data_IF_226163144868
#
_entry.id   IF_226163144868
#
_cell.length_a   1.000
_cell.length_b   1.000
_cell.length_c   1.000
_cell.angle_alpha   90.00
_cell.angle_beta   90.00
_cell.angle_gamma   90.00
#
_symmetry.space_group_name_H-M   'P 1'
#
loop_
_entity.id
_entity.type
_entity.pdbx_description
1 polymer ?
#
# COMPACT_ATOMS: atom_id res chain seq x y z
N UNK A 1 -18.43 8.18 -9.33
CA UNK A 1 -17.54 7.83 -8.17
C UNK A 1 -16.45 9.05 -8.89
N UNK A 2 -15.61 9.77 -8.05
CA UNK A 2 -14.54 10.42 -8.51
C UNK A 2 -13.66 9.30 -8.41
N UNK A 3 -12.39 9.07 -9.34
CA UNK A 3 -11.20 8.41 -9.66
C UNK A 3 -10.51 8.90 -8.75
N UNK A 4 -9.86 7.23 -7.81
CA UNK A 4 -8.97 7.96 -6.76
C UNK A 4 -7.67 7.15 -7.11
N UNK A 5 -6.91 7.14 -6.47
CA UNK A 5 -5.72 6.35 -6.25
C UNK A 5 -5.32 5.34 -5.15
N UNK A 6 -4.57 4.51 -5.10
CA UNK A 6 -4.27 4.16 -4.23
C UNK A 6 -2.68 4.01 -3.37
N UNK A 7 -1.82 4.60 -4.36
CA UNK A 7 -0.69 5.48 -3.82
C UNK A 7 -0.17 6.46 -4.49
N UNK A 8 0.75 7.20 -4.15
CA UNK A 8 1.10 8.41 -4.96
C UNK A 8 2.04 9.42 -4.12
N UNK A 9 3.18 10.30 -4.75
CA UNK A 9 3.66 11.08 -4.19
C UNK A 9 4.00 12.25 -4.92
N UNK A 10 3.72 13.16 -4.12
CA UNK A 10 3.73 14.71 -4.96
C UNK A 10 4.97 15.48 -5.08
N UNK A 11 5.10 16.47 -5.84
CA UNK A 11 6.32 17.42 -6.20
C UNK A 11 6.46 18.10 -4.60
N UNK A 12 5.22 18.81 -3.95
CA UNK A 12 5.07 19.15 -2.49
C UNK A 12 5.66 18.68 -1.81
N UNK A 13 6.05 17.26 -1.79
CA UNK A 13 7.02 16.61 -0.10
C UNK A 13 5.37 15.03 0.08
N UNK A 14 3.94 15.04 -0.31
CA UNK A 14 3.39 14.32 0.26
C UNK A 14 3.65 13.12 -0.41
N UNK A 15 3.54 12.31 0.32
CA UNK A 15 3.15 10.25 0.32
C UNK A 15 2.40 10.10 0.74
N UNK A 16 1.55 9.00 -0.03
CA UNK A 16 0.47 8.03 0.86
C UNK A 16 0.32 6.82 0.01
N UNK A 17 0.13 5.70 0.72
CA UNK A 17 -0.32 4.60 -0.07
C UNK A 17 -1.09 3.57 0.98
N UNK A 18 -2.09 3.55 0.39
CA UNK A 18 -3.50 2.52 0.81
C UNK A 18 -3.20 1.08 1.36
N UNK A 19 -3.78 0.47 2.22
CA UNK A 19 -4.38 -1.24 1.82
C UNK A 19 -5.40 -1.22 2.25
N UNK A 20 -6.37 -2.04 1.54
CA UNK A 20 -7.41 -2.69 2.19
C UNK A 20 -7.50 -3.30 3.82
N UNK A 21 -8.66 -3.10 4.78
CA UNK A 21 -8.17 -4.07 5.69
C UNK A 21 -9.56 -5.35 5.48
N UNK A 22 -8.56 -6.60 5.70
CA UNK A 22 -9.26 -7.91 5.55
C UNK A 22 -10.65 -7.86 6.46
N UNK A 23 -11.73 -8.16 6.11
CA UNK A 23 -13.04 -8.06 6.18
C UNK A 23 -13.52 -9.39 6.79
N UNK A 24 -14.75 -9.56 7.87
CA UNK A 24 -15.26 -11.15 7.92
C UNK A 24 -16.45 -11.56 6.80
N UNK A 25 -16.75 -10.29 6.19
CA UNK A 25 -17.66 -10.86 5.36
C UNK A 25 -17.40 -9.71 4.31
N UNK A 26 -17.82 -9.82 2.55
CA UNK A 26 -17.82 -8.83 2.01
C UNK A 26 -18.71 -7.24 1.97
N UNK A 27 -19.88 -7.69 2.94
CA UNK A 27 -21.21 -6.79 2.78
C UNK A 27 -20.15 -5.85 4.08
N UNK A 28 -19.55 -6.13 5.17
CA UNK A 28 -18.93 -5.37 5.93
C UNK A 28 -17.35 -4.82 5.11
N UNK A 29 -16.96 -5.20 4.09
CA UNK A 29 -16.04 -4.44 3.48
C UNK A 29 -16.52 -3.32 2.35
N UNK A 30 -17.90 -3.27 2.13
CA UNK A 30 -18.61 -2.24 1.01
C UNK A 30 -18.40 -1.24 1.57
N UNK A 31 -18.19 -0.15 1.47
CA UNK A 31 -18.00 1.79 1.43
C UNK A 31 -18.67 2.10 0.79
N UNK A 32 -19.89 3.09 1.15
CA UNK A 32 -20.51 4.10 0.05
C UNK A 32 -19.32 5.00 -0.88
N UNK A 33 -18.20 5.36 -0.49
CA UNK A 33 -17.06 6.10 -0.79
C UNK A 33 -15.72 5.31 -1.13
N UNK A 34 -15.03 5.44 -2.30
CA UNK A 34 -13.87 4.56 -2.44
C UNK A 34 -12.68 4.71 -1.93
N UNK A 35 -12.30 4.24 -1.01
CA UNK A 35 -10.89 3.91 -0.43
C UNK A 35 -9.52 5.04 -0.90
N UNK A 36 -9.84 4.69 -2.62
CA UNK A 36 -8.69 5.75 -3.28
C UNK A 36 -9.11 7.46 -3.28
N UNK A 37 -10.32 7.62 -3.01
CA UNK A 37 -10.32 9.24 -2.60
C UNK A 37 -10.19 9.26 -1.34
N UNK A 38 -9.64 8.88 -0.07
CA UNK A 38 -8.76 9.31 0.88
C UNK A 38 -7.54 9.93 0.55
N UNK A 39 -7.28 8.50 0.05
CA UNK A 39 -5.79 9.00 -0.52
C UNK A 39 -5.39 10.39 -1.35
N UNK A 40 -6.55 10.32 -2.20
CA UNK A 40 -6.37 11.63 -2.90
C UNK A 40 -6.67 12.94 -2.74
N UNK A 41 -7.54 12.74 -1.09
CA UNK A 41 -8.00 14.35 -0.69
C UNK A 41 -6.55 14.24 0.03
N UNK A 42 -6.30 13.31 0.53
CA UNK A 42 -4.59 13.31 1.28
C UNK A 42 -3.91 14.12 0.27
N UNK A 43 -3.35 13.41 -0.74
CA UNK A 43 -2.09 14.65 -1.96
C UNK A 43 -2.65 15.05 -2.38
N UNK A 44 -3.96 16.33 -2.42
CA UNK A 44 -4.33 17.03 -3.12
C UNK A 44 -4.70 17.97 -2.14
N UNK A 45 -4.71 17.76 -0.53
CA UNK A 45 -5.76 18.82 0.21
C UNK A 45 -3.96 20.08 0.15
N UNK A 46 -4.44 21.05 0.69
CA UNK A 46 -4.28 22.72 0.76
C UNK A 46 -3.26 22.58 2.32
N UNK A 47 -3.83 22.14 3.30
CA UNK A 47 -3.58 22.14 4.29
C UNK A 47 -1.67 21.51 4.91
N UNK A 48 -1.46 22.72 5.11
CA UNK A 48 0.20 22.99 5.17
C UNK A 48 0.99 21.99 5.81
N UNK A 49 0.49 20.80 7.05
CA UNK A 49 1.25 20.39 7.83
C UNK A 49 0.63 18.60 7.50
N UNK A 50 1.54 17.78 6.96
CA UNK A 50 0.87 16.35 7.02
C UNK A 50 0.25 15.92 8.63
N UNK A 51 1.15 16.48 9.62
CA UNK A 51 1.19 16.10 11.26
C UNK A 51 -0.43 16.29 11.43
N UNK A 52 -0.95 17.39 10.57
CA UNK A 52 -3.27 17.47 11.05
C UNK A 52 -3.27 16.25 10.43
N UNK A 53 -3.24 15.80 9.32
CA UNK A 53 -3.77 14.74 9.19
C UNK A 53 -3.76 12.94 10.13
N UNK A 54 -2.36 13.01 10.59
CA UNK A 54 -1.50 11.90 11.28
C UNK A 54 -1.89 12.34 12.64
N UNK A 55 -2.36 13.54 12.94
CA UNK A 55 -2.39 13.87 14.75
C UNK A 55 -4.16 14.53 14.78
N UNK A 56 -4.80 14.18 13.85
CA UNK A 56 -6.35 14.71 14.60
C UNK A 56 -6.92 13.55 14.88
N UNK A 57 -6.88 14.32 16.38
CA UNK A 57 -8.37 13.72 16.97
C UNK A 57 -9.17 14.08 16.35
N UNK A 58 -10.25 13.02 15.60
CA UNK A 58 -11.54 13.22 14.53
C UNK A 58 -12.70 14.26 15.54
N UNK A 59 -12.47 15.93 15.10
CA UNK A 59 -12.96 17.11 16.18
C UNK A 59 -13.43 17.88 14.83
N UNK A 60 -13.55 17.67 13.52
CA UNK A 60 -13.91 18.06 12.58
C UNK A 60 -13.28 17.27 11.14
N UNK A 61 -14.36 16.55 10.23
CA UNK A 61 -14.05 16.30 9.24
C UNK A 61 -12.83 16.72 8.20
N UNK A 62 -12.19 15.55 8.04
CA UNK A 62 -10.91 15.46 6.94
C UNK A 62 -11.55 16.16 6.04
N UNK A 63 -11.25 17.66 4.78
CA UNK A 63 -12.03 17.68 3.57
C UNK A 63 -13.06 17.06 3.28
N UNK A 64 -14.12 17.33 3.41
CA UNK A 64 -15.49 16.99 3.33
C UNK A 64 -15.88 14.95 2.70
N UNK A 65 -14.58 14.21 3.64
CA UNK A 65 -15.07 12.90 3.32
C UNK A 65 -15.45 12.05 4.81
N UNK A 66 -16.29 11.67 4.72
CA UNK A 66 -16.42 11.03 6.64
C UNK A 66 -15.83 9.25 5.90
N UNK A 67 -14.86 9.25 6.66
CA UNK A 67 -13.69 7.76 6.23
C UNK A 67 -14.69 6.60 7.04
N UNK A 68 -15.90 6.77 7.53
CA UNK A 68 -17.01 5.98 8.00
C UNK A 68 -17.85 5.24 7.31
N UNK A 69 -17.80 5.95 6.03
CA UNK A 69 -18.33 5.59 4.45
C UNK A 69 -17.61 4.82 3.58
N UNK A 70 -16.66 4.73 4.26
CA UNK A 70 -15.16 4.13 3.64
C UNK A 70 -14.94 2.66 3.98
N UNK A 71 -15.01 1.44 3.19
CA UNK A 71 -15.01 0.08 3.53
C UNK A 71 -12.79 0.00 4.13
N UNK A 72 -13.63 -0.90 4.93
CA UNK A 72 -11.82 -0.70 5.68
C UNK A 72 -10.60 -0.57 5.07
N UNK A 73 -9.61 0.52 5.48
CA UNK A 73 -8.43 0.38 4.98
C UNK A 73 -7.52 0.90 6.32
N UNK A 74 -6.31 0.56 5.85
CA UNK A 74 -5.12 1.37 6.16
C UNK A 74 -4.41 2.13 5.04
N UNK A 75 -3.78 3.19 5.92
CA UNK A 75 -3.05 4.14 4.76
C UNK A 75 -1.70 4.83 5.38
N UNK A 76 -0.47 4.45 5.00
CA UNK A 76 0.81 4.78 5.60
C UNK A 76 0.36 6.20 4.60
N UNK A 77 0.53 7.44 5.67
CA UNK A 77 1.06 9.09 5.15
C UNK A 77 2.20 9.62 5.80
N UNK A 78 2.38 10.52 4.67
CA UNK A 78 3.68 11.14 5.38
C UNK A 78 4.38 12.68 4.51
N UNK A 79 4.54 13.54 5.00
CA UNK A 79 5.24 14.89 4.40
C UNK A 79 6.64 14.80 4.45
N UNK A 80 7.48 15.12 3.10
CA UNK A 80 8.30 15.61 3.59
C UNK A 80 9.00 17.19 3.56
N UNK A 81 10.18 17.79 4.44
CA UNK A 81 10.50 18.56 4.16
C UNK A 81 12.27 18.86 3.89
N UNK A 82 12.37 20.38 4.33
CA UNK A 82 13.93 20.69 4.46
C UNK A 82 14.07 20.78 5.94
N UNK A 83 15.55 20.11 6.16
CA UNK A 83 16.09 20.66 7.20
C UNK A 83 17.18 21.88 6.82
N UNK A 84 17.89 22.42 8.41
CA UNK A 84 18.34 23.45 8.49
C UNK A 84 19.60 23.47 7.12
N UNK A 85 19.94 22.43 7.04
CA UNK A 85 21.38 22.29 5.91
C UNK A 85 20.82 22.05 4.16
N UNK A 86 18.95 22.46 4.47
CA UNK A 86 18.67 22.18 3.15
C UNK A 86 18.37 20.60 2.22
N UNK A 87 18.57 19.51 3.09
CA UNK A 87 18.50 18.52 3.00
C UNK A 87 17.04 17.87 3.34
N UNK A 88 16.58 17.23 2.22
CA UNK A 88 15.00 16.34 2.51
C UNK A 88 15.19 15.51 3.74
N UNK A 89 13.94 15.85 4.48
CA UNK A 89 14.13 15.17 5.54
C UNK A 89 12.18 14.43 5.55
N UNK A 90 12.01 13.68 6.45
CA UNK A 90 10.48 13.26 6.84
C UNK A 90 9.96 14.30 8.49
N UNK A 91 8.95 15.02 7.68
CA UNK A 91 8.54 15.88 8.80
C UNK A 91 7.56 15.23 9.50
N UNK A 92 6.59 14.42 8.98
CA UNK A 92 5.88 13.34 9.57
C UNK A 92 5.55 12.22 8.84
N UNK A 93 5.27 11.13 9.15
CA UNK A 93 4.70 9.70 9.03
C UNK A 93 4.25 9.00 10.22
N UNK A 94 2.85 8.56 9.27
CA UNK A 94 1.88 7.88 10.50
C UNK A 94 0.85 6.63 9.51
N UNK A 95 0.36 5.88 10.43
CA UNK A 95 -0.60 4.74 9.79
C UNK A 95 -1.92 5.42 10.47
N UNK A 96 -2.95 5.57 9.01
CA UNK A 96 -4.28 6.01 9.77
C UNK A 96 -5.24 4.77 9.31
N UNK A 97 -5.59 4.24 9.98
CA UNK A 97 -6.62 3.56 10.12
C UNK A 97 -8.42 3.67 10.49
N UNK A 98 -9.52 3.07 9.82
CA UNK A 98 -10.94 3.55 9.94
C UNK A 98 -11.58 2.30 10.39
N UNK A 99 -10.72 1.48 10.52
CA UNK A 99 -10.77 -0.14 11.29
C UNK A 99 -10.01 -0.80 12.13
N UNK A 100 -10.15 -1.76 13.30
CA UNK A 100 -9.39 -2.70 13.78
C UNK A 100 -9.52 -3.99 13.89
N UNK A 101 -8.73 -5.06 13.70
CA UNK A 101 -8.94 -6.56 13.13
C UNK A 101 -10.39 -6.48 14.50
N UNK A 102 -11.30 -7.24 13.74
CA UNK A 102 -12.75 -7.91 14.36
C UNK A 102 -13.37 -6.39 14.72
N UNK A 103 -13.64 -5.13 14.81
CA UNK A 103 -13.86 -4.08 15.10
C UNK A 103 -14.30 -2.64 14.28
N UNK A 104 -15.73 -3.04 14.13
CA UNK A 104 -15.91 -1.91 12.93
C UNK A 104 -15.95 -0.15 13.22
N UNK A 105 -15.58 0.07 12.97
CA UNK A 105 -15.14 1.83 12.91
C UNK A 105 -14.42 2.37 14.43
N UNK A 106 -13.95 1.34 14.87
CA UNK A 106 -12.54 2.48 15.53
C UNK A 106 -11.49 2.84 14.61
N UNK A 107 -11.39 3.90 15.39
CA UNK A 107 -10.38 4.76 14.34
C UNK A 107 -9.22 4.70 15.07
N UNK A 108 -7.94 4.37 14.35
CA UNK A 108 -6.63 4.11 14.51
C UNK A 108 -5.51 5.18 14.31
N UNK A 109 -4.47 5.57 15.06
CA UNK A 109 -3.57 6.36 14.59
C UNK A 109 -2.16 5.74 15.37
N UNK A 110 -1.36 5.50 14.32
CA UNK A 110 -0.19 5.32 14.63
C UNK A 110 0.76 6.16 14.18
N UNK A 111 1.33 7.08 15.01
CA UNK A 111 2.51 8.13 14.91
C UNK A 111 3.48 7.32 14.84
N UNK A 112 4.85 7.35 13.29
CA UNK A 112 5.50 6.72 13.32
C UNK A 112 6.75 7.92 13.87
N UNK A 113 7.92 7.88 14.53
CA UNK A 113 8.61 8.62 14.68
C UNK A 113 9.43 8.89 13.32
N UNK A 114 9.64 10.00 12.78
CA UNK A 114 10.32 10.11 11.86
C UNK A 114 11.57 10.33 11.52
N UNK A 115 12.18 10.81 13.11
CA UNK A 115 13.60 10.67 12.96
C UNK A 115 14.43 9.72 13.46
N UNK A 116 13.49 8.54 13.36
CA UNK A 116 14.17 7.17 14.21
C UNK A 116 14.42 6.33 12.56
N UNK A 117 15.59 5.74 11.97
CA UNK A 117 15.60 5.26 11.12
C UNK A 117 14.62 3.29 11.14
N UNK A 118 13.89 3.26 10.09
CA UNK A 118 13.17 2.02 10.44
C UNK A 118 12.24 1.41 8.91
N UNK A 119 11.89 0.38 8.97
CA UNK A 119 11.30 -0.28 8.28
C UNK A 119 10.00 -0.68 8.59
N UNK A 120 8.59 -0.42 7.71
CA UNK A 120 7.52 -0.08 7.81
C UNK A 120 6.84 -1.09 6.97
N UNK A 121 5.83 -1.36 7.39
CA UNK A 121 5.22 -2.62 5.95
C UNK A 121 3.31 -2.25 6.44
N UNK A 122 2.51 -2.40 5.68
CA UNK A 122 1.13 -2.10 5.43
C UNK A 122 0.35 -3.74 4.63
N UNK A 123 -0.51 -4.44 5.29
CA UNK A 123 -0.74 -5.53 4.24
C UNK A 123 -2.16 -5.35 4.86
N UNK A 124 -3.46 -6.23 4.61
CA UNK A 124 -4.80 -6.46 4.64
C UNK A 124 -4.88 -6.43 6.12
N UNK A 125 -4.06 -6.52 6.71
CA UNK A 125 -3.92 -6.74 8.97
C UNK A 125 -4.18 -5.10 9.41
N UNK A 126 -4.26 -5.06 10.46
CA UNK A 126 -4.13 -4.30 11.30
C UNK A 126 -2.71 -4.04 11.32
N UNK A 127 -2.11 -2.99 11.30
CA UNK A 127 -1.15 -2.52 11.21
C UNK A 127 -0.11 -3.23 12.62
N UNK A 128 -0.66 -3.00 13.82
CA UNK A 128 0.02 -3.53 15.05
C UNK A 128 -0.31 -5.11 14.73
N UNK A 129 -0.74 -5.64 14.04
CA UNK A 129 -0.71 -7.17 14.08
C UNK A 129 -0.50 -7.65 12.08
N UNK A 130 1.04 -7.58 12.15
CA UNK A 130 0.98 -7.81 10.74
C UNK A 130 1.02 -9.32 10.15
N UNK A 131 0.61 -9.09 8.78
CA UNK A 131 0.74 -10.68 8.13
C UNK A 131 1.96 -11.16 7.98
N UNK A 132 2.47 -12.31 8.07
CA UNK A 132 3.83 -12.95 8.28
C UNK A 132 4.42 -12.31 6.68
N UNK A 133 4.15 -11.52 5.21
CA UNK A 133 4.59 -11.20 4.33
C UNK A 133 5.17 -9.85 5.25
N UNK A 134 4.66 -9.54 5.54
CA UNK A 134 4.93 -7.87 5.76
C UNK A 134 6.13 -8.00 7.17
N UNK A 135 6.04 -9.43 8.16
CA UNK A 135 7.45 -9.11 8.72
C UNK A 135 8.86 -9.62 7.90
N UNK A 136 8.31 -10.56 6.74
CA UNK A 136 9.31 -10.88 6.08
C UNK A 136 9.60 -9.09 5.19
N UNK A 137 9.06 -8.85 4.57
CA UNK A 137 9.09 -7.79 3.85
C UNK A 137 10.13 -6.77 4.50
N UNK A 138 9.55 -6.61 5.29
CA UNK A 138 10.70 -5.96 6.59
C UNK A 138 11.57 -6.09 6.69
N UNK A 139 12.06 -7.25 6.83
CA UNK A 139 13.19 -8.16 6.79
C UNK A 139 14.63 -7.63 6.03
N UNK A 140 14.08 -8.10 4.54
CA UNK A 140 14.54 -8.10 3.55
C UNK A 140 14.89 -6.41 3.27
N UNK A 141 14.17 -5.31 3.50
CA UNK A 141 13.91 -3.94 3.21
C UNK A 141 14.78 -3.69 3.58
N UNK A 142 14.97 -3.91 5.30
CA UNK A 142 15.93 -3.68 5.84
C UNK A 142 17.66 -3.82 5.65
N UNK A 143 17.52 -5.36 5.46
CA UNK A 143 18.59 -5.80 4.33
C UNK A 143 19.41 -5.20 3.38
N UNK A 144 18.01 -4.54 2.37
CA UNK A 144 18.46 -3.53 1.39
C UNK A 144 19.00 -2.04 1.63
N UNK A 145 18.30 -1.64 2.94
CA UNK A 145 18.70 -0.61 3.72
C UNK A 145 20.23 -0.37 4.06
N UNK A 146 20.66 -1.46 4.91
CA UNK A 146 22.16 -1.79 4.73
C UNK A 146 22.94 -1.80 4.04
N UNK A 147 22.51 -2.49 2.87
CA UNK A 147 23.34 -3.36 1.45
C UNK A 147 23.51 -1.43 0.82
N UNK A 148 22.58 -0.60 1.01
CA UNK A 148 22.92 0.70 0.05
C UNK A 148 23.73 0.94 0.88
N UNK A 149 24.33 1.52 2.45
CA UNK A 149 25.18 2.53 2.97
C UNK A 149 26.31 1.90 3.26
N UNK A 150 26.54 0.70 3.01
CA UNK A 150 27.68 -0.07 2.82
C UNK A 150 28.02 -0.36 1.26
N UNK A 151 27.34 -0.71 0.27
CA UNK A 151 27.78 -1.06 -1.12
C UNK A 151 27.54 0.14 -2.44
N UNK A 152 27.54 0.93 -2.11
CA UNK A 152 27.38 2.60 -2.45
C UNK A 152 26.35 2.21 -3.91
N UNK A 153 25.45 1.36 -3.41
CA UNK A 153 24.35 1.19 -4.93
C UNK A 153 23.97 2.20 -5.35
N UNK A 154 23.58 2.35 -6.85
CA UNK A 154 22.58 3.16 -7.42
C UNK A 154 21.43 2.97 -7.68
N UNK A 155 20.75 4.18 -8.19
CA UNK A 155 19.35 4.21 -7.83
C UNK A 155 18.57 2.91 -8.86
N UNK A 156 19.33 2.44 -10.04
CA UNK A 156 18.79 1.27 -10.69
C UNK A 156 19.30 0.17 -9.75
N UNK A 157 20.14 -0.10 -9.30
CA UNK A 157 20.20 -1.51 -8.28
C UNK A 157 19.60 -1.27 -7.19
N UNK A 158 19.33 -0.48 -6.22
CA UNK A 158 18.17 -0.23 -5.40
C UNK A 158 16.87 -0.68 -5.77
N UNK A 159 16.17 0.34 -6.92
CA UNK A 159 15.11 -0.03 -7.47
C UNK A 159 14.85 -1.38 -7.95
N UNK A 160 15.79 -2.06 -8.48
CA UNK A 160 16.05 -3.60 -9.39
C UNK A 160 15.97 -4.57 -7.50
N UNK A 161 16.77 -4.10 -6.67
CA UNK A 161 16.67 -5.03 -5.60
C UNK A 161 15.18 -5.41 -4.83
N UNK A 162 14.57 -3.49 -4.49
CA UNK A 162 13.32 -3.70 -4.33
C UNK A 162 12.26 -4.38 -5.24
N UNK A 163 12.24 -4.82 -6.42
CA UNK A 163 11.37 -5.52 -7.32
C UNK A 163 11.75 -6.82 -6.91
N UNK A 164 13.40 -7.21 -6.33
CA UNK A 164 13.13 -8.20 -5.63
C UNK A 164 12.51 -9.22 -4.79
N UNK A 165 11.96 -8.38 -3.86
CA UNK A 165 11.59 -8.06 -2.68
C UNK A 165 9.72 -7.78 -3.08
N UNK A 166 9.73 -7.25 -3.46
CA UNK A 166 7.99 -7.51 -4.28
C UNK A 166 7.99 -8.52 -5.11
N UNK A 167 8.99 -9.18 -5.50
CA UNK A 167 8.59 -10.99 -6.17
C UNK A 167 8.89 -11.93 -5.52
N UNK A 168 8.86 -11.45 -4.02
CA UNK A 168 8.95 -12.71 -3.03
C UNK A 168 7.30 -13.54 -3.25
N UNK A 169 7.67 -15.12 -3.89
CA UNK A 169 6.41 -15.84 -4.07
C UNK A 169 6.87 -16.94 -3.02
N UNK A 170 6.00 -16.58 -1.98
CA UNK A 170 6.05 -18.24 -1.09
C UNK A 170 4.88 -19.01 -1.29
N UNK A 171 4.50 -19.00 -1.85
CA UNK A 171 2.74 -19.22 -1.79
C UNK A 171 2.84 -20.74 -3.56
N UNK A 172 3.07 -20.25 -4.36
CA UNK A 172 3.11 -21.00 -6.16
C UNK A 172 3.42 -22.02 -5.82
N UNK A 173 4.49 -23.00 -5.24
CA UNK A 173 4.99 -23.82 -4.66
C UNK A 173 4.04 -25.36 -3.71
N UNK A 174 3.48 -23.91 -2.44
CA UNK A 174 2.45 -25.07 -1.87
C UNK A 174 1.26 -25.90 -2.54
N UNK A 175 1.78 -26.89 -2.33
CA UNK A 175 0.52 -27.75 -2.88
C UNK A 175 -0.65 -27.34 -2.39
N UNK A 176 -0.92 -26.79 -1.10
CA UNK A 176 -2.16 -26.08 -0.61
C UNK A 176 -3.08 -24.86 -1.77
N UNK A 177 -2.05 -24.08 -2.24
CA UNK A 177 -2.20 -23.39 -3.66
C UNK A 177 -3.02 -23.78 -5.00
N UNK A 178 -3.21 -24.96 -4.94
CA UNK A 178 -3.70 -25.74 -5.95
C UNK A 178 -5.67 -25.69 -5.79
N UNK A 179 -5.30 -25.73 -4.40
CA UNK A 179 -6.67 -25.77 -3.68
C UNK A 179 -7.13 -24.61 -3.29
N UNK A 180 -8.14 -23.89 -4.29
CA UNK A 180 -8.85 -22.84 -4.05
C UNK A 180 -9.17 -22.05 -2.71
N UNK A 181 -9.87 -23.30 -1.64
CA UNK A 181 -10.49 -22.77 -0.35
C UNK A 181 -8.96 -21.92 0.15
N UNK A 182 -7.93 -22.38 0.38
CA UNK A 182 -6.63 -22.22 0.98
C UNK A 182 -5.90 -21.32 0.36
N UNK A 183 -6.33 -20.63 -1.06
CA UNK A 183 -5.24 -19.53 -1.58
C UNK A 183 -5.63 -18.65 -0.60
N UNK A 184 -7.28 -17.87 -0.21
CA UNK A 184 -7.28 -16.76 0.10
C UNK A 184 -6.49 -16.24 1.52
N UNK A 185 -5.84 -17.70 2.38
CA UNK A 185 -5.31 -17.90 3.78
C UNK A 185 -3.78 -17.95 3.11
N UNK A 186 -3.44 -18.34 2.32
CA UNK A 186 -2.21 -17.98 1.75
C UNK A 186 -1.77 -16.83 1.24
N UNK A 187 -2.58 -15.98 0.81
CA UNK A 187 -2.50 -14.48 0.38
C UNK A 187 -1.80 -13.78 1.88
N UNK A 188 -1.69 -13.91 2.87
CA UNK A 188 -1.17 -13.56 3.67
C UNK A 188 0.32 -13.73 3.95
N UNK A 189 1.20 -15.03 3.34
CA UNK A 189 2.15 -15.11 3.39
C UNK A 189 3.20 -14.42 2.24
N UNK A 190 2.67 -14.07 0.94
CA UNK A 190 3.34 -13.84 -0.30
C UNK A 190 3.20 -12.16 -0.72
N UNK A 191 3.57 -11.29 -0.56
CA UNK A 191 3.88 -10.14 -1.36
C UNK A 191 3.47 -10.19 -2.75
N UNK A 192 4.34 -10.84 -4.09
CA UNK A 192 3.80 -11.50 -5.06
C UNK A 192 2.52 -12.74 -4.92
N UNK A 193 1.42 -12.16 -5.50
CA UNK A 193 0.06 -12.94 -5.58
C UNK A 193 0.18 -13.70 -7.53
N UNK A 194 0.43 -14.83 -7.80
CA UNK A 194 0.22 -15.39 -9.03
C UNK A 194 -0.81 -14.90 -9.58
N UNK A 195 -1.20 -15.01 -10.86
CA UNK A 195 -2.85 -14.46 -11.27
C UNK A 195 -3.31 -16.04 -11.38
N UNK A 196 -4.85 -15.89 -10.67
CA UNK A 196 -5.86 -16.80 -10.32
C UNK A 196 -7.19 -16.43 -11.02
N UNK A 197 -8.09 -16.86 -11.63
CA UNK A 197 -9.30 -17.04 -11.86
C UNK A 197 -10.00 -16.87 -10.65
N UNK A 198 -11.10 -15.80 -10.03
CA UNK A 198 -11.87 -15.84 -9.05
C UNK A 198 -13.54 -16.62 -9.29
N UNK A 199 -13.72 -17.14 -10.52
CA UNK A 199 -15.23 -17.44 -10.58
C UNK A 199 -15.66 -18.83 -9.74
N UNK A 200 -14.46 -19.31 -9.28
CA UNK A 200 -14.78 -20.76 -8.85
C UNK A 200 -15.12 -20.32 -7.45
N UNK A 201 -15.16 -18.75 -6.63
CA UNK A 201 -15.13 -19.10 -5.47
C UNK A 201 -16.67 -19.13 -4.80
N UNK A 202 -17.91 -18.61 -6.13
CA UNK A 202 -19.11 -18.57 -5.71
C UNK A 202 -19.59 -19.85 -5.17
N UNK A 203 -19.43 -20.65 -3.73
CA UNK A 203 -20.01 -21.56 -3.43
C UNK A 203 -22.11 -21.79 -3.32
N UNK A 204 -22.26 -22.53 -4.30
CA UNK A 204 -24.20 -22.36 -4.69
C UNK A 204 -24.77 -23.56 -3.45
N UNK A 205 -24.26 -23.30 -2.44
CA UNK A 205 -25.05 -24.36 -1.66
C UNK A 205 -24.68 -23.88 0.09
N UNK A 206 -23.99 -22.62 0.56
CA UNK A 206 -23.87 -22.18 1.67
C UNK A 206 -23.53 -21.00 1.94
N UNK A 207 -24.14 -19.91 0.74
CA UNK A 207 -24.32 -18.19 0.91
C UNK A 207 -23.69 -17.68 1.18
N UNK A 208 -22.35 -18.38 1.85
CA UNK A 208 -20.75 -17.45 2.18
C UNK A 208 -20.68 -16.64 1.03
N UNK A 209 -20.72 -15.57 0.57
CA UNK A 209 -19.71 -14.43 -0.01
C UNK A 209 -18.36 -14.78 0.02
N UNK A 210 -17.54 -15.32 -0.17
CA UNK A 210 -16.09 -15.34 0.25
C UNK A 210 -15.68 -13.72 -0.25
N UNK A 211 -14.71 -12.99 0.24
CA UNK A 211 -14.22 -11.72 -0.35
C UNK A 211 -14.00 -10.88 -1.53
N UNK A 212 -13.38 -12.44 -1.92
CA UNK A 212 -13.22 -11.95 -3.58
C UNK A 212 -14.07 -12.27 -4.76
N UNK A 213 -15.00 -12.23 -4.13
CA UNK A 213 -16.43 -12.55 -5.28
C UNK A 213 -16.60 -11.27 -5.53
N UNK A 214 -17.03 -10.55 -6.94
CA UNK A 214 -18.35 -9.64 -7.48
C UNK A 214 -17.39 -8.87 -8.48
N UNK A 215 -15.96 -8.76 -8.47
CA UNK A 215 -15.97 -6.93 -9.13
C UNK A 215 -15.02 -7.41 -10.39
N UNK A 216 -14.14 -8.74 -10.30
CA UNK A 216 -13.45 -8.83 -11.26
C UNK A 216 -12.77 -10.19 -11.29
N UNK A 217 -13.22 -11.17 -12.92
CA UNK A 217 -12.66 -12.38 -12.78
C UNK A 217 -11.52 -12.64 -12.64
N UNK A 218 -10.33 -12.44 -12.30
CA UNK A 218 -8.91 -12.26 -12.07
C UNK A 218 -8.98 -11.64 -10.81
N UNK A 219 -7.89 -12.36 -9.73
CA UNK A 219 -6.80 -11.81 -8.41
C UNK A 219 -5.93 -11.78 -8.97
N UNK A 220 -4.80 -11.11 -8.08
CA UNK A 220 -3.39 -11.58 -8.34
C UNK A 220 -2.83 -9.96 -8.18
N UNK A 221 -1.16 -10.00 -7.94
CA UNK A 221 -0.49 -8.57 -8.40
C UNK A 221 -0.18 -8.00 -8.80
N UNK A 222 -1.24 -6.88 -9.35
CA UNK A 222 -1.09 -6.07 -10.64
C UNK A 222 -0.14 -5.21 -11.38
N UNK A 223 0.92 -4.19 -10.16
CA UNK A 223 1.42 -3.60 -10.06
C UNK A 223 2.46 -3.70 -9.14
N UNK A 224 3.64 -3.42 -9.24
CA UNK A 224 4.55 -3.12 -8.38
C UNK A 224 5.12 -2.25 -8.34
N UNK A 225 5.60 -1.33 -7.18
CA UNK A 225 6.11 0.27 -7.48
C UNK A 225 7.37 0.36 -6.49
N UNK A 226 8.11 1.19 -6.69
CA UNK A 226 9.54 1.28 -6.33
C UNK A 226 9.69 2.51 -5.99
N UNK A 227 9.91 3.32 -4.55
CA UNK A 227 10.06 5.01 -4.73
C UNK A 227 11.42 5.38 -4.03
N UNK A 228 12.08 6.16 -4.58
CA UNK A 228 13.80 6.29 -3.76
C UNK A 228 13.20 7.81 -3.65
N UNK A 229 13.77 8.23 -2.73
CA UNK A 229 13.71 9.75 -2.23
C UNK A 229 15.00 10.27 -1.70
N UNK A 230 15.80 10.88 -2.03
CA UNK A 230 17.13 11.41 -1.88
C UNK A 230 16.67 13.09 -0.77
N UNK A 231 18.23 12.75 -0.10
CA UNK A 231 18.45 13.81 0.58
C UNK A 231 18.26 15.23 -0.03
N UNK A 232 19.07 15.43 -1.48
CA UNK A 232 18.81 16.51 -1.97
C UNK A 232 17.40 16.86 -2.67
N UNK A 233 16.19 15.86 -2.27
CA UNK A 233 15.42 15.86 -3.09
C UNK A 233 15.39 15.45 -4.36
N UNK A 234 15.55 14.73 -4.82
CA UNK A 234 15.57 14.15 -6.24
C UNK A 234 14.99 12.51 -5.96
N UNK A 235 13.51 12.73 -6.92
CA UNK A 235 12.80 11.34 -6.12
C UNK A 235 12.40 10.11 -7.74
N UNK A 236 13.04 9.20 -7.63
CA UNK A 236 12.76 8.52 -8.61
C UNK A 236 11.56 7.32 -8.53
N UNK A 237 10.25 7.17 -9.09
CA UNK A 237 9.90 6.48 -9.26
C UNK A 237 9.66 5.48 -10.20
N UNK A 238 10.11 3.96 -9.68
CA UNK A 238 9.53 3.25 -10.63
C UNK A 238 8.31 2.34 -10.87
N UNK A 239 7.75 1.95 -11.81
CA UNK A 239 6.38 1.04 -11.37
C UNK A 239 6.51 0.31 -13.04
N UNK A 240 6.37 -1.05 -12.25
CA UNK A 240 5.83 -2.31 -13.24
C UNK A 240 4.38 -2.69 -13.15
N UNK A 241 3.89 -2.95 -14.15
CA UNK A 241 2.48 -3.46 -14.49
C UNK A 241 2.75 -4.97 -15.18
N UNK A 242 2.90 -5.86 -14.00
CA UNK A 242 2.56 -7.49 -14.16
C UNK A 242 1.39 -8.11 -14.90
N UNK A 243 0.42 -7.55 -15.02
CA UNK A 243 -1.11 -7.70 -15.46
C UNK A 243 -1.87 -6.66 -15.78
N UNK A 244 -2.62 -6.71 -16.98
CA UNK A 244 -3.69 -5.51 -17.54
C UNK A 244 -4.74 -6.34 -17.55
N UNK A 245 -5.41 -7.12 -16.45
CA UNK A 245 -6.61 -7.82 -16.48
C UNK A 245 -7.75 -6.93 -17.25
N UNK A 246 -8.06 -5.81 -17.28
CA UNK A 246 -8.77 -4.61 -17.31
C UNK A 246 -8.48 -4.55 -19.74
N UNK A 247 -7.32 -4.70 -19.59
CA UNK A 247 -7.07 -4.86 -21.43
C UNK A 247 -6.90 -6.07 -21.59
N UNK A 248 -7.07 -7.23 -21.08
CA UNK A 248 -7.56 -8.31 -21.50
C UNK A 248 -5.91 -9.28 -21.87
N UNK A 249 -4.81 -8.86 -21.36
CA UNK A 249 -3.72 -8.79 -21.53
C UNK A 249 -2.99 -9.69 -20.28
N UNK A 250 -2.67 -10.84 -20.64
CA UNK A 250 -1.89 -11.73 -19.47
C UNK A 250 -0.16 -11.13 -19.25
N UNK A 251 0.27 -10.34 -20.18
CA UNK A 251 1.40 -9.78 -19.75
C UNK A 251 1.36 -8.41 -20.50
N UNK A 252 1.34 -7.13 -19.58
CA UNK A 252 1.97 -5.75 -20.09
C UNK A 252 3.34 -5.53 -21.52
N UNK A 253 2.73 -5.56 -22.41
CA UNK A 253 4.25 -4.83 -22.98
C UNK A 253 4.45 -3.45 -22.38
N UNK A 254 5.89 -3.04 -23.17
CA UNK A 254 6.09 -2.29 -22.05
C UNK A 254 5.83 -1.34 -20.97
N UNK A 255 5.80 -2.26 -19.85
CA UNK A 255 5.12 -2.30 -19.05
C UNK A 255 5.50 -1.47 -17.51
N UNK A 256 6.81 -1.04 -17.58
CA UNK A 256 7.78 0.15 -16.78
C UNK A 256 7.37 1.12 -17.20
N UNK A 257 6.84 1.88 -15.90
CA UNK A 257 7.29 3.35 -15.74
C UNK A 257 8.20 3.59 -15.47
N UNK A 258 9.20 4.86 -15.64
CA UNK A 258 10.43 5.01 -14.71
C UNK A 258 10.45 6.98 -14.88
N UNK A 259 10.15 7.27 -13.52
CA UNK A 259 10.42 8.87 -13.56
C UNK A 259 11.29 9.33 -12.36
N UNK A 260 11.71 10.55 -12.80
CA UNK A 260 12.67 11.21 -12.54
C UNK A 260 12.40 12.43 -12.04
N UNK A 261 11.73 12.99 -10.78
CA UNK A 261 11.65 15.08 -10.28
C UNK A 261 11.83 15.06 -9.19
N UNK A 262 12.02 16.47 -8.95
CA UNK A 262 12.82 17.10 -7.93
C UNK A 262 11.34 17.40 -6.75
N UNK A 263 12.05 17.47 -5.51
CA UNK A 263 10.56 18.02 -4.53
C UNK A 263 10.53 19.41 -4.56
N UNK A 264 9.65 19.90 -4.75
CA UNK A 264 9.54 21.36 -4.68
C UNK A 264 9.27 22.04 -2.80
N UNK A 265 10.11 21.75 -2.20
CA UNK A 265 9.94 22.16 -0.45
C UNK A 265 10.50 23.16 -0.16
#
# INVERSE_FOLDING_TARGET
>A
MPLGTWLGITRRGRFAGLTNIREATSIAAVGTASRGAVVSSFLTSSDSTGQSWIGLETQGSSAGLDIDQVGGFSMLCGQFSRDQQNRVQIDSLGVISNRAEGQIHERRHEIIDPTKPGTYGLSNSAFTNPWPKVVNGETLLNELVENIQHDRLTDREIAQKGFEILTSDSVSEDEAWKDLHNRLDLLKQSVFIPMFETQSFVSPTTGQDHALSGLYNFYGTQKQTVIIVHESGAVRYVEKTLYDWLQGTTHAANNTVDIIFDLDL
#
